data_IF_559954006304
#
_entry.id   IF_559954006304
#
_cell.length_a   1.000
_cell.length_b   1.000
_cell.length_c   1.000
_cell.angle_alpha   90.00
_cell.angle_beta   90.00
_cell.angle_gamma   90.00
#
_symmetry.space_group_name_H-M   'P 1'
#
loop_
_entity.id
_entity.type
_entity.pdbx_description
1 polymer ?
#
# COMPACT_ATOMS: atom_id res chain seq x y z
N UNK A 1 -45.08 -21.29 -4.32
CA UNK A 1 -44.35 -22.27 -5.10
C UNK A 1 -43.87 -21.52 -6.75
N UNK A 2 -42.75 -21.34 -6.10
CA UNK A 2 -41.92 -21.10 -7.95
C UNK A 2 -40.56 -21.92 -7.85
N UNK A 3 -39.86 -22.90 -9.27
CA UNK A 3 -39.53 -23.46 -9.11
C UNK A 3 -38.15 -23.03 -9.75
N UNK A 4 -37.05 -23.65 -8.77
CA UNK A 4 -35.44 -23.15 -9.22
C UNK A 4 -35.28 -23.91 -10.54
N UNK A 5 -34.57 -23.00 -11.55
CA UNK A 5 -34.11 -23.74 -12.88
C UNK A 5 -32.55 -23.41 -12.70
N UNK A 6 -32.21 -24.75 -12.38
CA UNK A 6 -30.52 -24.92 -12.69
C UNK A 6 -30.37 -24.90 -13.88
N UNK A 7 -29.12 -24.00 -14.21
CA UNK A 7 -28.79 -24.08 -15.57
C UNK A 7 -27.35 -24.48 -15.73
N UNK A 8 -27.03 -25.66 -15.68
CA UNK A 8 -25.69 -26.11 -16.16
C UNK A 8 -24.95 -25.52 -17.10
N UNK A 9 -23.68 -25.38 -17.51
CA UNK A 9 -23.10 -24.97 -18.83
C UNK A 9 -21.68 -24.91 -18.74
N UNK A 10 -20.74 -25.51 -19.11
CA UNK A 10 -20.34 -25.58 -19.97
C UNK A 10 -18.45 -25.50 -19.48
N UNK A 11 -17.44 -26.60 -18.99
CA UNK A 11 -16.01 -26.41 -19.33
C UNK A 11 -15.60 -25.79 -20.85
N UNK A 12 -14.80 -25.17 -20.99
CA UNK A 12 -13.95 -24.96 -22.07
C UNK A 12 -12.45 -25.05 -21.94
N UNK A 13 -11.88 -26.24 -21.75
CA UNK A 13 -10.29 -26.84 -21.53
C UNK A 13 -9.89 -25.58 -22.99
N UNK A 14 -8.88 -25.05 -22.64
CA UNK A 14 -7.96 -24.14 -23.90
C UNK A 14 -6.57 -25.05 -23.79
N UNK A 15 -6.09 -25.84 -24.65
CA UNK A 15 -4.63 -26.20 -24.91
C UNK A 15 -3.65 -24.88 -24.60
N UNK A 16 -2.64 -25.11 -24.25
CA UNK A 16 -1.29 -24.89 -24.00
C UNK A 16 -0.38 -25.27 -25.56
N UNK A 17 0.05 -24.11 -26.06
CA UNK A 17 1.30 -24.48 -26.75
C UNK A 17 2.18 -23.64 -26.66
N UNK A 18 3.06 -24.57 -25.80
CA UNK A 18 4.53 -24.39 -25.97
C UNK A 18 5.44 -24.26 -27.20
N UNK A 19 5.82 -22.72 -27.28
CA UNK A 19 7.18 -22.55 -28.65
C UNK A 19 8.29 -22.95 -27.49
N UNK A 20 8.93 -23.44 -27.82
CA UNK A 20 10.91 -23.73 -27.50
C UNK A 20 11.34 -22.90 -28.62
N UNK A 21 11.93 -21.61 -28.18
CA UNK A 21 13.53 -21.29 -29.26
C UNK A 21 14.61 -21.44 -28.32
N UNK A 22 15.11 -22.40 -29.07
CA UNK A 22 16.64 -23.01 -28.85
C UNK A 22 17.28 -22.04 -29.52
N UNK A 23 18.46 -20.95 -29.14
CA UNK A 23 19.46 -20.49 -30.35
C UNK A 23 20.65 -20.17 -29.49
N UNK A 24 21.96 -20.91 -30.03
CA UNK A 24 23.46 -20.90 -29.41
C UNK A 24 23.81 -20.08 -30.52
N UNK A 25 25.36 -19.62 -29.40
CA UNK A 25 26.39 -19.10 -30.65
C UNK A 25 26.75 -17.55 -30.15
N UNK A 26 27.77 -17.27 -29.60
CA UNK A 26 28.83 -17.47 -29.90
C UNK A 26 29.54 -16.06 -29.56
N UNK A 27 31.13 -17.05 -28.80
CA UNK A 27 32.18 -16.39 -29.02
C UNK A 27 33.07 -15.24 -28.45
N UNK A 28 34.02 -14.63 -27.34
CA UNK A 28 34.88 -13.73 -27.09
C UNK A 28 35.95 -13.83 -28.41
N UNK A 29 36.54 -12.76 -28.25
CA UNK A 29 38.09 -12.66 -27.70
C UNK A 29 38.60 -11.26 -27.15
N UNK A 30 39.35 -11.23 -26.55
CA UNK A 30 40.86 -10.77 -26.39
C UNK A 30 40.64 -9.21 -25.35
N UNK A 31 41.54 -9.43 -24.46
CA UNK A 31 42.40 -8.61 -24.17
C UNK A 31 43.46 -7.73 -24.69
N UNK A 32 43.96 -6.55 -24.01
CA UNK A 32 45.30 -6.38 -23.75
C UNK A 32 45.05 -5.22 -22.69
N UNK A 33 45.93 -5.74 -21.62
CA UNK A 33 46.59 -4.88 -20.69
C UNK A 33 47.20 -3.67 -20.47
N UNK A 34 47.36 -2.83 -19.72
CA UNK A 34 48.24 -1.96 -19.61
C UNK A 34 48.37 -0.69 -18.22
N UNK A 35 48.75 -1.30 -17.66
CA UNK A 35 49.14 -0.45 -16.66
C UNK A 35 49.45 0.66 -16.05
N UNK A 36 49.10 1.40 -15.04
CA UNK A 36 49.41 2.28 -14.39
C UNK A 36 48.87 2.34 -12.89
N UNK A 37 49.34 2.47 -11.50
CA UNK A 37 48.79 3.10 -10.45
C UNK A 37 49.65 4.22 -10.42
N UNK A 38 49.69 4.88 -9.61
CA UNK A 38 48.71 4.87 -8.22
C UNK A 38 48.43 6.58 -7.95
N UNK A 39 46.95 6.68 -7.25
CA UNK A 39 46.64 8.01 -6.24
C UNK A 39 45.58 7.60 -5.07
N UNK A 40 46.11 7.71 -4.15
CA UNK A 40 45.48 7.67 -2.59
C UNK A 40 44.19 8.61 -2.43
N UNK A 41 43.32 8.44 -1.73
CA UNK A 41 42.15 9.38 -1.58
C UNK A 41 41.44 8.44 -0.60
N UNK A 42 41.55 8.02 0.44
CA UNK A 42 40.64 8.16 1.02
C UNK A 42 39.20 8.27 1.66
N UNK A 43 38.57 7.93 1.21
CA UNK A 43 36.89 8.26 1.48
C UNK A 43 36.72 6.94 2.27
N UNK A 44 36.41 7.94 3.52
CA UNK A 44 35.80 6.91 4.60
C UNK A 44 34.01 6.54 4.27
N UNK A 45 34.38 5.16 4.74
CA UNK A 45 33.14 4.56 5.04
C UNK A 45 31.88 5.58 5.63
N UNK A 46 31.24 6.11 4.74
CA UNK A 46 29.98 7.17 5.82
C UNK A 46 29.15 6.37 5.92
N UNK A 47 28.95 6.20 7.87
CA UNK A 47 28.15 6.15 8.62
C UNK A 47 27.05 6.11 8.04
N UNK A 48 26.16 4.63 7.90
CA UNK A 48 25.06 4.76 7.99
C UNK A 48 24.45 5.62 9.27
N UNK A 49 23.99 7.18 9.55
CA UNK A 49 23.13 6.97 10.41
C UNK A 49 21.78 6.24 10.18
N UNK A 50 21.71 5.83 11.12
CA UNK A 50 20.45 5.43 11.93
C UNK A 50 20.08 6.60 12.52
N UNK A 51 18.80 7.71 11.30
CA UNK A 51 18.48 8.14 11.30
C UNK A 51 17.35 7.89 12.69
N UNK A 52 17.33 8.61 13.47
CA UNK A 52 15.96 8.09 14.84
C UNK A 52 14.67 8.64 13.69
N UNK A 53 13.82 8.28 13.92
CA UNK A 53 12.38 8.16 12.49
C UNK A 53 12.29 9.77 12.72
N UNK A 54 12.85 10.72 12.04
CA UNK A 54 11.98 11.85 12.11
C UNK A 54 10.78 11.95 12.50
N UNK A 55 11.07 13.28 13.31
CA UNK A 55 9.55 12.97 13.79
C UNK A 55 8.65 13.91 12.68
N UNK A 56 7.90 13.02 12.35
CA UNK A 56 6.71 13.87 10.86
C UNK A 56 5.97 15.31 11.74
N UNK A 57 5.92 16.30 10.42
CA UNK A 57 5.31 17.48 11.40
C UNK A 57 3.68 16.99 11.33
N UNK A 58 3.06 17.24 12.52
CA UNK A 58 1.53 17.05 12.63
C UNK A 58 0.71 17.75 11.99
N UNK A 59 1.46 19.01 10.78
CA UNK A 59 0.82 19.76 10.10
C UNK A 59 0.82 19.28 8.77
N UNK A 60 1.53 17.62 8.65
CA UNK A 60 2.23 17.76 7.08
C UNK A 60 0.88 16.69 6.71
N UNK A 61 1.07 16.86 5.19
CA UNK A 61 0.52 15.42 4.54
C UNK A 61 0.93 14.47 3.90
N UNK A 62 0.29 13.38 4.06
CA UNK A 62 1.25 12.12 3.95
C UNK A 62 0.21 11.30 3.39
N UNK A 63 0.74 10.12 2.01
CA UNK A 63 0.06 9.43 1.80
C UNK A 63 0.70 8.05 1.41
N UNK A 64 1.83 7.97 1.36
CA UNK A 64 2.65 6.20 1.78
C UNK A 64 2.19 5.60 3.00
N UNK A 65 2.37 3.96 2.99
CA UNK A 65 1.98 3.59 4.03
C UNK A 65 2.84 3.73 5.51
N UNK A 66 4.38 3.94 5.20
CA UNK A 66 5.06 4.30 6.23
C UNK A 66 4.88 5.89 7.03
N UNK A 67 4.57 6.65 6.12
CA UNK A 67 4.35 7.92 6.92
C UNK A 67 2.92 8.30 7.54
N UNK A 68 2.07 7.48 6.89
CA UNK A 68 0.67 7.41 7.44
C UNK A 68 0.42 6.49 8.81
N UNK A 69 1.21 5.44 8.47
CA UNK A 69 1.29 4.52 9.53
C UNK A 69 2.07 5.14 11.31
N UNK A 70 3.40 5.60 10.34
CA UNK A 70 4.39 6.58 11.70
C UNK A 70 3.26 7.82 12.17
N UNK A 71 2.62 8.59 11.11
CA UNK A 71 1.79 9.58 11.97
C UNK A 71 0.71 9.25 12.89
N UNK A 72 -0.06 7.66 12.77
CA UNK A 72 -1.11 7.57 13.12
C UNK A 72 -0.75 7.01 14.84
N UNK A 73 0.68 6.18 14.24
CA UNK A 73 1.30 6.02 15.62
C UNK A 73 2.06 7.18 16.59
N UNK A 74 2.23 8.30 16.19
CA UNK A 74 2.43 9.16 16.68
C UNK A 74 1.22 10.54 17.57
N UNK A 75 0.36 10.34 16.59
CA UNK A 75 -0.86 11.30 16.74
C UNK A 75 -2.11 11.36 17.17
N UNK A 76 -2.14 9.40 16.77
CA UNK A 76 -3.70 8.69 16.91
C UNK A 76 -4.62 9.46 16.42
N UNK A 77 -4.27 10.56 15.17
CA UNK A 77 -5.60 10.50 14.36
C UNK A 77 -4.86 10.58 12.69
N UNK A 78 -5.78 10.53 11.34
CA UNK A 78 -4.98 10.73 10.34
C UNK A 78 -4.40 11.85 9.93
N UNK A 79 -3.55 12.25 9.23
CA UNK A 79 -3.29 13.74 8.33
C UNK A 79 -4.40 14.31 7.84
N UNK A 80 -4.04 15.81 7.67
CA UNK A 80 -5.13 16.83 7.57
C UNK A 80 -5.77 16.51 6.05
N UNK A 81 -5.01 16.14 4.98
CA UNK A 81 -5.34 15.43 3.75
C UNK A 81 -6.28 14.21 3.52
N UNK A 82 -6.99 13.82 4.67
CA UNK A 82 -7.59 12.46 4.80
C UNK A 82 -9.49 13.11 4.80
N UNK A 83 -10.18 12.73 4.55
CA UNK A 83 -11.72 12.94 4.08
C UNK A 83 -12.56 11.38 4.04
N UNK A 84 -13.22 11.91 4.79
CA UNK A 84 -14.41 10.36 4.70
C UNK A 84 -14.75 10.47 3.55
N UNK A 85 -15.61 9.03 3.15
CA UNK A 85 -16.31 8.24 2.23
C UNK A 85 -17.71 9.49 2.11
N UNK A 86 -18.41 9.81 3.55
CA UNK A 86 -19.17 10.81 3.65
C UNK A 86 -19.10 12.16 2.76
N UNK A 87 -18.00 12.33 3.53
CA UNK A 87 -17.64 14.24 3.58
C UNK A 87 -17.31 14.06 1.58
N UNK A 88 -16.57 13.07 1.20
CA UNK A 88 -16.54 13.18 -0.55
C UNK A 88 -17.62 12.84 -1.53
N UNK A 89 -18.84 12.02 -0.73
CA UNK A 89 -19.26 11.83 -1.30
C UNK A 89 -20.64 13.29 -1.29
N UNK A 90 -20.79 14.04 -0.41
CA UNK A 90 -21.44 15.49 -0.12
C UNK A 90 -20.21 16.74 -1.15
N UNK A 91 -19.29 16.21 -1.99
CA UNK A 91 -18.51 16.86 -2.90
C UNK A 91 -19.33 16.27 -4.14
N UNK A 92 -20.09 15.15 -3.87
CA UNK A 92 -20.51 15.25 -5.62
C UNK A 92 -19.75 13.36 -5.90
N UNK A 93 -18.37 13.09 -4.79
CA UNK A 93 -17.74 11.77 -5.61
C UNK A 93 -18.60 10.97 -5.02
N UNK A 94 -18.91 9.79 -6.55
CA UNK A 94 -19.14 8.38 -6.58
C UNK A 94 -18.31 7.26 -6.72
N UNK A 95 -16.95 7.53 -6.47
CA UNK A 95 -16.42 6.46 -6.37
C UNK A 95 -14.97 6.77 -7.81
N UNK A 96 -13.57 6.17 -7.88
CA UNK A 96 -12.60 6.65 -8.47
C UNK A 96 -11.19 7.61 -8.04
N UNK A 97 -11.22 7.95 -8.67
CA UNK A 97 -9.90 9.50 -8.31
C UNK A 97 -10.81 10.33 -7.47
N UNK A 98 -10.20 11.03 -6.95
CA UNK A 98 -11.06 12.05 -5.57
C UNK A 98 -10.61 14.06 -6.20
N UNK A 99 -10.04 13.37 -6.98
CA UNK A 99 -9.15 15.53 -7.77
C UNK A 99 -9.88 16.20 -8.19
N UNK A 100 -11.16 15.37 -8.88
CA UNK A 100 -11.82 15.96 -9.27
C UNK A 100 -12.97 16.72 -8.19
N UNK A 101 -12.71 16.38 -7.60
CA UNK A 101 -13.83 16.62 -6.79
C UNK A 101 -13.16 17.40 -4.64
N UNK A 102 -12.27 16.85 -4.75
CA UNK A 102 -11.35 17.57 -3.53
C UNK A 102 -10.11 17.32 -3.77
N UNK A 103 -9.25 18.20 -4.39
CA UNK A 103 -8.24 18.09 -4.83
C UNK A 103 -7.17 17.97 -3.65
N UNK A 104 -6.07 17.53 -3.49
CA UNK A 104 -4.78 17.28 -2.95
C UNK A 104 -5.85 16.56 -1.43
N UNK A 105 -6.61 15.37 -1.64
CA UNK A 105 -7.09 15.17 -0.47
C UNK A 105 -7.28 13.21 -1.04
N UNK A 106 -7.08 12.25 0.15
CA UNK A 106 -7.59 10.93 -0.05
C UNK A 106 -8.66 10.43 1.15
N UNK A 107 -9.50 9.18 0.79
CA UNK A 107 -10.44 8.99 1.31
C UNK A 107 -9.46 8.15 2.67
N UNK A 108 -10.19 8.52 3.95
CA UNK A 108 -10.01 8.49 4.63
C UNK A 108 -10.57 8.47 6.33
N UNK A 109 -10.83 7.09 7.48
CA UNK A 109 -11.49 7.66 8.48
C UNK A 109 -12.84 7.13 8.60
N UNK A 110 -13.38 6.47 7.59
CA UNK A 110 -14.30 6.06 7.86
C UNK A 110 -14.35 4.24 8.46
N UNK A 111 -15.22 3.81 9.26
CA UNK A 111 -15.14 2.52 9.99
C UNK A 111 -14.92 1.36 9.27
N UNK A 112 -14.25 0.44 9.68
CA UNK A 112 -13.62 -0.50 9.54
C UNK A 112 -14.38 -2.04 10.22
N UNK A 113 -15.08 -2.73 9.88
CA UNK A 113 -16.28 -3.97 10.12
C UNK A 113 -15.54 -4.82 10.60
N UNK A 114 -14.01 -5.10 10.13
CA UNK A 114 -13.89 -6.69 10.23
C UNK A 114 -14.60 -8.05 10.52
N UNK A 115 -15.34 -7.71 9.47
CA UNK A 115 -16.49 -8.78 9.61
C UNK A 115 -16.05 -9.92 9.39
N UNK A 116 -15.02 -10.49 8.66
CA UNK A 116 -13.91 -12.15 8.27
C UNK A 116 -13.19 -12.29 9.42
N UNK A 117 -12.98 -10.97 10.69
CA UNK A 117 -12.39 -11.70 11.84
C UNK A 117 -10.95 -11.74 11.39
N UNK A 118 -10.03 -11.09 10.40
CA UNK A 118 -8.91 -11.16 10.34
C UNK A 118 -8.06 -10.54 11.12
N UNK A 119 -8.95 -9.43 11.67
CA UNK A 119 -8.03 -8.42 12.58
C UNK A 119 -8.26 -8.88 14.09
N UNK A 120 -7.72 -8.54 15.10
CA UNK A 120 -7.92 -9.14 16.47
C UNK A 120 -9.13 -8.31 17.57
N UNK A 121 -10.07 -9.27 17.97
CA UNK A 121 -11.00 -8.37 18.44
C UNK A 121 -11.16 -8.21 20.05
N UNK A 122 -11.57 -6.84 20.60
CA UNK A 122 -11.33 -6.92 22.15
C UNK A 122 -12.19 -5.96 22.27
N UNK A 123 -12.86 -5.83 23.53
CA UNK A 123 -14.07 -4.63 24.11
C UNK A 123 -13.87 -3.25 23.58
N UNK A 124 -14.23 -3.15 22.93
CA UNK A 124 -14.29 -1.55 22.82
C UNK A 124 -13.64 -0.83 21.63
N UNK A 125 -12.78 -2.01 20.99
CA UNK A 125 -11.97 -1.86 20.37
C UNK A 125 -12.95 -1.37 18.52
N UNK A 126 -12.27 -0.34 18.11
CA UNK A 126 -12.68 -0.30 16.62
C UNK A 126 -12.19 0.26 15.60
N UNK A 127 -11.97 -0.14 14.22
CA UNK A 127 -11.11 -0.10 13.53
C UNK A 127 -11.80 0.94 12.57
N UNK A 128 -10.82 1.92 11.91
CA UNK A 128 -11.09 3.03 10.90
C UNK A 128 -9.74 2.55 9.61
N UNK A 129 -10.34 3.17 8.35
CA UNK A 129 -9.90 2.77 7.17
C UNK A 129 -8.80 3.68 6.24
N UNK A 130 -8.16 3.71 5.91
CA UNK A 130 -7.74 5.37 5.20
C UNK A 130 -6.99 4.10 3.51
N UNK A 131 -6.91 4.91 2.54
CA UNK A 131 -6.30 4.64 1.60
C UNK A 131 -5.11 5.35 1.58
N UNK A 132 -4.16 4.35 0.67
CA UNK A 132 -2.48 4.34 0.33
C UNK A 132 -2.66 4.90 -1.48
N UNK A 133 -1.68 5.61 -1.26
CA UNK A 133 -1.04 5.93 -2.74
C UNK A 133 -1.60 6.29 -3.70
N UNK A 134 -3.00 7.29 -3.11
CA UNK A 134 -3.91 7.49 -3.86
C UNK A 134 -4.13 8.94 -4.26
N UNK A 135 -3.18 9.83 -3.66
CA UNK A 135 -3.56 11.35 -3.97
C UNK A 135 -2.80 11.23 -5.62
N UNK A 136 -3.42 12.41 -6.31
CA UNK A 136 -3.56 12.17 -7.82
C UNK A 136 -3.86 11.16 -8.44
N UNK A 137 -4.44 10.02 -8.29
CA UNK A 137 -4.70 8.71 -8.91
C UNK A 137 -5.73 8.58 -9.22
N UNK A 138 -5.85 7.96 -10.79
CA UNK A 138 -7.00 7.70 -11.47
C UNK A 138 -8.04 6.98 -10.71
N UNK A 139 -7.70 6.26 -9.36
CA UNK A 139 -8.61 5.02 -8.91
C UNK A 139 -8.63 4.90 -6.98
N UNK A 140 -8.82 3.91 -6.34
CA UNK A 140 -8.35 4.11 -4.76
C UNK A 140 -7.53 2.96 -4.92
N UNK A 141 -7.11 2.13 -5.76
CA UNK A 141 -6.53 1.04 -5.95
C UNK A 141 -6.86 0.11 -4.49
N UNK A 142 -5.80 -0.76 -4.44
CA UNK A 142 -6.11 -2.04 -3.19
C UNK A 142 -5.77 -1.59 -1.51
N UNK A 143 -4.56 -0.66 -1.76
CA UNK A 143 -4.00 -0.67 -0.53
C UNK A 143 -4.51 0.38 0.23
N UNK A 144 -4.21 -0.11 1.72
CA UNK A 144 -5.07 0.24 3.03
C UNK A 144 -4.06 0.27 3.97
N UNK A 145 -4.17 1.29 4.76
CA UNK A 145 -4.23 1.39 6.33
C UNK A 145 -5.97 1.07 7.26
N UNK A 146 -5.38 0.07 8.18
CA UNK A 146 -6.66 -0.12 8.74
C UNK A 146 -5.87 -0.11 10.35
N UNK A 147 -6.80 0.88 11.19
CA UNK A 147 -5.76 1.07 12.56
C UNK A 147 -7.31 1.03 13.72
N UNK A 148 -7.01 1.22 14.93
CA UNK A 148 -7.78 0.44 16.00
C UNK A 148 -7.53 2.17 16.66
N UNK A 149 -8.51 1.99 17.69
CA UNK A 149 -8.78 3.45 18.43
C UNK A 149 -7.51 3.03 19.99
N UNK A 150 -7.46 2.04 19.65
CA UNK A 150 -6.26 1.42 21.06
C UNK A 150 -4.60 1.04 20.25
N UNK A 151 -4.58 1.07 19.26
CA UNK A 151 -3.03 1.80 18.83
C UNK A 151 -2.61 0.54 17.87
N UNK A 152 -3.23 -0.20 17.46
CA UNK A 152 -2.94 -1.42 16.48
C UNK A 152 -3.30 -0.74 15.14
N UNK A 153 -1.92 -0.67 14.14
CA UNK A 153 -2.16 -0.31 12.81
C UNK A 153 -1.78 -1.17 11.70
N UNK A 154 -2.31 -1.72 10.80
CA UNK A 154 -2.28 -2.63 9.57
C UNK A 154 -2.08 -2.01 8.48
N UNK A 155 -1.33 -2.78 7.87
CA UNK A 155 -1.02 -2.65 6.17
C UNK A 155 -1.60 -3.89 5.48
N UNK A 156 -2.56 -3.55 4.66
CA UNK A 156 -2.62 -4.27 3.49
C UNK A 156 -2.55 -4.01 1.88
N UNK A 157 -1.76 -4.53 1.07
CA UNK A 157 -1.77 -4.39 -0.49
C UNK A 157 -2.60 -4.92 -1.34
N UNK A 158 -3.64 -6.06 -0.60
CA UNK A 158 -4.47 -6.48 -1.72
C UNK A 158 -6.24 -6.69 -0.99
N UNK A 159 -6.37 -5.38 -0.84
CA UNK A 159 -7.81 -5.23 -0.32
C UNK A 159 -8.80 -5.49 0.76
N UNK A 160 -7.26 -5.78 1.77
CA UNK A 160 -8.32 -6.84 3.58
C UNK A 160 -8.05 -8.31 2.74
N UNK A 161 -7.51 -8.90 2.14
CA UNK A 161 -7.15 -10.70 1.71
C UNK A 161 -6.06 -10.91 2.87
N UNK A 162 -5.17 -9.81 3.09
CA UNK A 162 -4.05 -9.88 3.90
C UNK A 162 -4.07 -9.11 4.60
N UNK A 163 -3.09 -8.82 5.81
CA UNK A 163 -2.48 -7.74 6.87
C UNK A 163 -1.24 -7.85 7.58
N UNK A 164 -0.67 -6.84 7.73
CA UNK A 164 1.03 -6.87 8.06
C UNK A 164 0.79 -6.04 9.35
N UNK A 165 1.38 -6.30 10.46
CA UNK A 165 1.13 -5.17 11.80
C UNK A 165 2.41 -4.61 11.61
N UNK A 166 1.97 -3.46 11.74
CA UNK A 166 3.45 -2.43 11.41
C UNK A 166 3.76 -1.71 13.36
N UNK A 167 2.36 -1.77 13.52
CA UNK A 167 2.59 -0.71 15.05
C UNK A 167 1.35 -0.72 15.92
N UNK A 168 2.09 -1.08 17.60
CA UNK A 168 0.91 -2.11 18.07
C UNK A 168 1.91 -3.57 18.99
N UNK A 169 0.84 -3.80 19.52
CA UNK A 169 0.80 -5.28 20.05
C UNK A 169 -0.42 -5.74 20.34
N UNK A 170 -0.56 -7.29 19.61
CA UNK A 170 -2.05 -8.07 19.75
C UNK A 170 -2.23 -8.49 21.00
#
# INVERSE_FOLDING_TARGET
MRRFTRLTGALLALLLVFSVFSGCGGAAPDVPSSTAAPATDAVSPGESDKSSPAALDEGGEYTSAEDVALYLHLYAHLPQNFITKKDARALGWNGGGLDDYADGKCIGGDRFGNYEGLLPDAPGREYHECDIDTLHAASRGAKRIVYSNDGLIYYTEDHYESFILLYGEE
#
